data_IF_852907194414
#
_entry.id   IF_852907194414
#
_cell.length_a   1.000
_cell.length_b   1.000
_cell.length_c   1.000
_cell.angle_alpha   90.00
_cell.angle_beta   90.00
_cell.angle_gamma   90.00
#
_symmetry.space_group_name_H-M   'P 1'
#
loop_
_entity.id
_entity.type
_entity.pdbx_description
1 polymer ?
#
# COMPACT_ATOMS: atom_id res chain seq x y z
N UNK A 1 3.79 -7.23 -1.99
CA UNK A 1 3.21 -7.07 -3.23
C UNK A 1 4.50 -7.84 -4.22
N UNK A 2 4.22 -7.85 -5.28
CA UNK A 2 5.52 -8.46 -6.26
C UNK A 2 4.88 -7.56 -7.40
N UNK A 3 6.05 -6.96 -8.14
CA UNK A 3 6.39 -5.57 -8.74
C UNK A 3 7.32 -6.17 -10.13
N UNK A 4 7.57 -6.12 -11.18
CA UNK A 4 8.32 -6.35 -12.25
C UNK A 4 9.59 -5.39 -12.35
N UNK A 5 10.76 -5.54 -13.50
CA UNK A 5 11.50 -4.68 -13.24
C UNK A 5 11.18 -3.05 -13.84
N UNK A 6 9.90 -2.96 -14.78
CA UNK A 6 9.64 -2.21 -15.02
C UNK A 6 8.46 -1.01 -14.59
N UNK A 7 7.99 -1.65 -13.14
CA UNK A 7 7.58 -1.05 -12.00
C UNK A 7 6.13 -1.32 -11.75
N UNK A 8 5.23 -2.49 -13.08
CA UNK A 8 4.22 -3.17 -12.82
C UNK A 8 3.42 -4.10 -11.59
N UNK A 9 2.94 -3.99 -11.36
CA UNK A 9 2.07 -5.31 -10.03
C UNK A 9 2.07 -6.22 -10.55
N UNK A 10 2.93 -7.76 -10.03
CA UNK A 10 2.26 -9.27 -11.11
C UNK A 10 1.58 -9.37 -10.06
N UNK A 11 1.79 -9.25 -8.45
CA UNK A 11 0.91 -9.91 -7.85
C UNK A 11 0.72 -9.48 -6.34
N UNK A 12 -0.39 -9.42 -5.69
CA UNK A 12 -1.08 -8.78 -4.54
C UNK A 12 -1.58 -9.41 -3.76
N UNK A 13 -1.34 -9.07 -2.39
CA UNK A 13 -1.97 -9.89 -1.43
C UNK A 13 -0.98 -10.14 0.15
N UNK A 14 -1.68 -10.29 1.24
CA UNK A 14 -1.01 -11.17 2.13
C UNK A 14 -0.32 -12.32 1.75
N UNK A 15 -0.97 -13.07 0.90
CA UNK A 15 -0.23 -14.80 1.15
C UNK A 15 0.31 -15.18 -0.26
N UNK A 16 0.90 -14.02 -0.81
CA UNK A 16 1.64 -14.05 -2.04
C UNK A 16 2.96 -15.02 -2.15
N UNK A 17 3.27 -15.57 -2.79
CA UNK A 17 4.53 -17.10 -2.57
C UNK A 17 6.04 -15.73 -2.73
N UNK A 18 5.76 -15.02 -3.29
CA UNK A 18 6.82 -14.03 -3.48
C UNK A 18 6.73 -12.55 -3.57
N UNK A 19 7.45 -11.49 -2.54
CA UNK A 19 6.96 -10.19 -2.82
C UNK A 19 8.75 -8.71 -2.76
N UNK A 20 8.57 -8.14 -3.19
CA UNK A 20 9.77 -7.18 -3.02
C UNK A 20 8.75 -5.72 -2.81
N UNK A 21 7.57 -5.85 -2.66
CA UNK A 21 6.97 -4.29 -1.83
C UNK A 21 6.07 -4.80 -0.97
N UNK A 22 5.87 -3.63 -0.10
CA UNK A 22 4.65 -3.20 0.87
C UNK A 22 3.55 -2.65 0.10
N UNK A 23 2.45 -2.25 -0.01
CA UNK A 23 1.49 -2.12 -0.10
C UNK A 23 1.15 -0.80 0.94
N UNK A 24 1.21 0.57 0.60
CA UNK A 24 1.04 1.41 2.02
C UNK A 24 -0.52 2.31 1.82
N UNK A 25 -1.45 1.64 1.45
CA UNK A 25 -2.84 1.87 1.34
C UNK A 25 -2.80 3.01 0.52
N UNK A 26 -2.21 3.73 -0.24
CA UNK A 26 -2.47 4.72 -1.23
C UNK A 26 -2.67 4.57 -2.62
N UNK A 27 -3.60 4.92 -3.22
CA UNK A 27 -3.97 4.83 -4.68
C UNK A 27 -4.38 5.61 -5.54
N UNK A 28 -3.79 6.12 -6.62
CA UNK A 28 -4.42 6.82 -7.99
C UNK A 28 -4.87 5.73 -8.81
N UNK A 29 -6.35 5.74 -9.17
CA UNK A 29 -7.24 4.92 -10.05
C UNK A 29 -7.83 6.26 -11.08
N UNK A 30 -8.47 5.57 -11.95
CA UNK A 30 -9.21 5.78 -13.12
C UNK A 30 -11.03 5.38 -12.39
N UNK A 31 -11.84 5.87 -13.06
CA UNK A 31 -13.33 4.80 -12.81
C UNK A 31 -13.22 3.49 -12.99
N UNK A 32 -12.32 3.27 -14.12
CA UNK A 32 -12.83 1.32 -14.24
C UNK A 32 -12.80 0.64 -12.68
N UNK A 33 -12.44 1.33 -11.58
CA UNK A 33 -12.07 0.90 -10.38
C UNK A 33 -13.52 0.61 -9.73
N UNK A 34 -14.44 0.92 -9.90
CA UNK A 34 -15.88 1.24 -9.19
C UNK A 34 -16.40 0.35 -10.35
N UNK A 35 -16.50 -0.08 -11.91
CA UNK A 35 -16.83 -1.80 -12.18
C UNK A 35 -15.91 -2.45 -11.82
N UNK A 36 -15.32 -2.62 -10.65
CA UNK A 36 -14.51 -4.05 -10.39
C UNK A 36 -15.19 -4.19 -9.35
N UNK A 37 -15.11 -2.93 -8.57
CA UNK A 37 -15.61 -3.07 -7.16
C UNK A 37 -17.06 -3.29 -7.46
N UNK A 38 -17.84 -3.09 -7.81
CA UNK A 38 -19.70 -3.39 -8.16
C UNK A 38 -19.69 -5.21 -8.96
N UNK A 39 -18.41 -5.51 -9.81
CA UNK A 39 -18.45 -7.01 -9.94
C UNK A 39 -18.22 -7.93 -9.10
N UNK A 40 -17.35 -7.60 -8.14
CA UNK A 40 -16.42 -8.50 -7.22
C UNK A 40 -17.18 -8.53 -5.79
N UNK A 41 -18.05 -7.19 -6.01
CA UNK A 41 -18.99 -6.99 -4.28
C UNK A 41 -19.99 -8.17 -4.39
N UNK A 42 -20.84 -8.45 -5.51
CA UNK A 42 -22.09 -9.31 -5.77
C UNK A 42 -21.13 -10.64 -4.86
N UNK A 43 -20.54 -11.16 -5.45
CA UNK A 43 -19.31 -12.71 -4.82
C UNK A 43 -18.57 -12.45 -3.84
N UNK A 44 -18.14 -11.70 -3.45
CA UNK A 44 -17.29 -11.64 -1.57
C UNK A 44 -17.62 -10.40 -1.20
N UNK A 45 -18.31 -10.93 0.11
CA UNK A 45 -18.68 -10.32 0.98
C UNK A 45 -18.28 -9.22 2.18
N UNK A 46 -17.13 -9.90 2.25
CA UNK A 46 -15.70 -9.45 2.40
C UNK A 46 -14.44 -8.79 1.55
N UNK A 47 -15.16 -8.11 0.59
CA UNK A 47 -13.87 -7.35 -0.68
C UNK A 47 -13.55 -6.74 -0.26
N UNK A 48 -12.18 -6.70 -0.48
CA UNK A 48 -11.23 -5.71 -0.22
C UNK A 48 -10.33 -4.98 -0.90
N UNK A 49 -9.92 -3.36 -1.12
CA UNK A 49 -9.20 -2.84 -2.04
C UNK A 49 -8.05 -3.64 -2.78
N UNK A 50 -7.58 -4.66 -2.07
CA UNK A 50 -6.49 -5.31 -2.52
C UNK A 50 -6.94 -6.71 -3.39
N UNK A 51 -8.24 -7.03 -3.33
CA UNK A 51 -8.88 -8.14 -3.81
C UNK A 51 -9.46 -7.39 -5.21
N UNK A 52 -9.74 -6.09 -5.46
CA UNK A 52 -9.89 -5.33 -6.76
C UNK A 52 -9.02 -4.98 -7.36
N UNK A 53 -7.71 -4.96 -6.52
CA UNK A 53 -6.36 -4.17 -7.31
C UNK A 53 -5.87 -5.52 -8.14
N UNK A 54 -5.89 -6.40 -7.59
CA UNK A 54 -5.77 -7.84 -8.14
C UNK A 54 -6.49 -8.61 -9.15
N UNK A 55 -7.94 -8.04 -9.17
CA UNK A 55 -8.24 -8.55 -10.04
C UNK A 55 -8.23 -7.13 -11.47
N UNK A 56 -7.86 -6.19 -11.06
CA UNK A 56 -7.20 -5.33 -12.40
C UNK A 56 -6.17 -5.56 -13.06
N UNK A 57 -5.50 -6.23 -12.40
CA UNK A 57 -4.23 -6.26 -12.59
C UNK A 57 -3.82 -7.35 -13.44
N UNK A 58 -4.99 -8.44 -13.04
CA UNK A 58 -4.75 -9.75 -13.63
C UNK A 58 -5.30 -9.55 -14.85
N UNK A 59 -6.87 -9.38 -14.75
CA UNK A 59 -7.95 -9.31 -15.87
C UNK A 59 -7.94 -8.31 -16.61
N UNK A 60 -7.95 -7.18 -16.27
CA UNK A 60 -8.06 -5.39 -17.18
C UNK A 60 -7.25 -4.65 -17.63
N UNK A 61 -6.01 -4.35 -17.02
CA UNK A 61 -4.91 -3.71 -17.25
C UNK A 61 -3.96 -3.26 -16.13
N UNK A 62 -2.66 -3.03 -16.58
CA UNK A 62 -1.80 -3.17 -15.86
C UNK A 62 -1.84 -1.82 -14.84
N UNK A 63 -1.31 -2.52 -13.89
CA UNK A 63 -1.08 -1.34 -12.75
C UNK A 63 0.30 -1.09 -12.20
N UNK A 64 0.42 0.29 -12.09
CA UNK A 64 1.98 0.50 -11.71
C UNK A 64 1.93 0.54 -10.54
N UNK A 65 3.31 0.33 -9.70
CA UNK A 65 3.58 0.26 -8.56
C UNK A 65 4.43 1.93 -8.58
N UNK A 66 4.30 2.78 -7.68
CA UNK A 66 4.95 3.88 -7.07
C UNK A 66 5.85 3.63 -5.99
N UNK A 67 7.17 3.83 -6.33
CA UNK A 67 8.23 3.68 -5.52
C UNK A 67 8.20 4.67 -4.69
N UNK A 68 7.63 4.59 -3.26
CA UNK A 68 7.87 6.01 -2.49
C UNK A 68 9.11 5.37 -1.65
N UNK A 69 9.97 4.87 -1.02
CA UNK A 69 11.41 4.67 -0.81
C UNK A 69 12.09 5.68 -0.31
N UNK A 70 12.38 6.20 1.21
CA UNK A 70 13.07 6.80 1.31
C UNK A 70 11.86 8.16 2.31
N UNK A 71 10.41 7.90 2.29
CA UNK A 71 9.77 8.85 2.43
C UNK A 71 9.09 8.02 3.73
N UNK A 72 8.34 8.64 4.79
CA UNK A 72 8.00 8.77 6.16
C UNK A 72 6.59 8.02 5.94
N UNK A 73 6.61 6.49 6.30
CA UNK A 73 4.75 6.28 6.42
C UNK A 73 5.02 4.94 7.62
N UNK A 74 3.89 5.07 8.04
CA UNK A 74 3.26 4.03 8.93
C UNK A 74 1.87 3.79 8.84
N UNK A 75 1.82 2.48 8.96
CA UNK A 75 0.12 1.62 9.31
C UNK A 75 -0.24 1.66 10.57
N UNK A 76 -1.19 2.38 11.11
CA UNK A 76 -1.69 2.54 12.57
C UNK A 76 -2.65 2.10 12.89
N UNK A 77 -2.98 0.55 13.15
CA UNK A 77 -4.02 -0.14 13.46
C UNK A 77 -4.46 -0.19 14.52
N UNK A 78 -3.23 -0.83 15.66
CA UNK A 78 -3.53 -0.59 17.00
C UNK A 78 -2.77 0.77 17.99
N UNK A 79 -3.10 0.33 19.24
CA UNK A 79 -2.75 1.20 20.12
C UNK A 79 -0.83 1.54 20.24
N UNK A 80 -0.14 0.32 20.08
CA UNK A 80 0.84 0.33 20.21
C UNK A 80 1.49 0.59 19.18
N UNK A 81 1.11 1.11 17.66
CA UNK A 81 1.21 1.23 16.80
C UNK A 81 1.37 3.15 16.87
N UNK A 82 0.38 3.51 17.91
CA UNK A 82 0.62 5.16 18.14
C UNK A 82 1.85 5.41 19.02
N UNK A 83 1.74 4.36 19.87
CA UNK A 83 3.21 4.54 21.23
C UNK A 83 4.45 4.18 20.35
N UNK A 84 4.38 3.75 19.63
CA UNK A 84 5.49 3.58 18.58
C UNK A 84 5.73 4.81 17.48
N UNK A 85 4.47 5.24 16.79
CA UNK A 85 4.77 6.58 15.46
C UNK A 85 5.34 7.43 16.73
N UNK A 86 4.60 8.07 17.97
CA UNK A 86 4.76 8.75 18.76
C UNK A 86 6.68 8.99 19.37
N UNK A 87 6.97 7.88 19.66
CA UNK A 87 7.95 7.74 20.39
C UNK A 87 9.12 8.00 19.19
N UNK A 88 9.19 7.14 17.73
CA UNK A 88 9.94 8.00 16.52
C UNK A 88 9.91 9.09 16.27
N UNK A 89 8.59 10.09 16.48
CA UNK A 89 8.33 11.29 15.37
C UNK A 89 9.20 12.19 17.03
N UNK A 90 9.29 11.55 18.06
CA UNK A 90 9.71 13.10 19.18
C UNK A 90 11.01 12.79 19.46
N UNK A 91 11.78 11.49 18.62
CA UNK A 91 13.44 11.24 18.39
C UNK A 91 13.72 12.18 17.44
N UNK A 92 13.21 11.46 16.48
CA UNK A 92 13.18 11.87 15.15
C UNK A 92 13.34 13.93 15.15
N UNK A 93 12.39 14.44 15.47
CA UNK A 93 12.06 15.89 16.13
C UNK A 93 13.35 16.56 16.72
N UNK A 94 13.68 15.79 18.00
CA UNK A 94 14.66 16.31 18.87
C UNK A 94 16.26 16.10 18.30
N UNK A 95 16.40 15.24 17.12
CA UNK A 95 17.58 14.96 16.30
C UNK A 95 17.49 16.02 15.57
N UNK A 96 16.48 16.77 15.03
CA UNK A 96 16.56 18.33 13.96
C UNK A 96 16.73 18.97 14.55
N UNK A 97 16.88 19.00 16.20
CA UNK A 97 16.75 20.44 16.92
C UNK A 97 18.20 20.30 17.13
N UNK A 98 19.16 19.53 16.93
CA UNK A 98 20.55 19.61 17.59
C UNK A 98 21.15 19.61 16.55
N UNK A 99 21.31 20.26 14.88
CA UNK A 99 22.34 19.52 13.70
C UNK A 99 22.41 21.71 13.44
N UNK A 100 21.53 22.19 14.80
CA UNK A 100 22.05 23.75 14.20
C UNK A 100 23.13 24.53 15.14
N UNK A 101 24.20 23.75 15.52
CA UNK A 101 25.43 24.42 16.12
C UNK A 101 26.78 23.80 15.50
#
# INVERSE_FOLDING_TARGET
MLVNKEGYIVDIGKNIPAWNAVDIGLFLLNDVIFEIIHLLEKQKPNLTITDCIKHLTLNVEPVWGCDVSGHLWFDIDTPQDVEFVESFLCEALNCQGNGTE
#
